data_IF_657374696683
#
_entry.id   IF_657374696683
#
_cell.length_a   1.000
_cell.length_b   1.000
_cell.length_c   1.000
_cell.angle_alpha   90.00
_cell.angle_beta   90.00
_cell.angle_gamma   90.00
#
_symmetry.space_group_name_H-M   'P 1'
#
loop_
_entity.id
_entity.type
_entity.pdbx_description
1 polymer ?
#
# COMPACT_ATOMS: atom_id res chain seq x y z
N UNK A 1 5.00 5.40 -42.65
CA UNK A 1 3.48 5.97 -43.23
C UNK A 1 3.64 7.15 -42.17
N UNK A 2 4.14 8.33 -42.33
CA UNK A 2 3.60 9.62 -41.68
C UNK A 2 4.21 10.82 -42.11
N UNK A 3 4.24 11.07 -43.70
CA UNK A 3 4.78 12.24 -43.94
C UNK A 3 4.26 12.39 -45.30
N UNK A 4 2.95 13.06 -45.64
CA UNK A 4 2.76 14.01 -46.12
C UNK A 4 1.28 14.37 -46.12
N UNK A 5 1.51 15.52 -45.17
CA UNK A 5 0.45 16.90 -44.88
C UNK A 5 0.94 17.89 -44.65
N UNK A 6 1.56 18.80 -44.99
CA UNK A 6 1.99 20.58 -44.70
C UNK A 6 2.42 20.84 -46.28
N UNK A 7 1.62 21.31 -47.07
CA UNK A 7 2.05 21.27 -48.13
C UNK A 7 0.47 22.08 -48.52
N UNK A 8 0.05 23.59 -48.25
CA UNK A 8 -0.81 23.85 -49.03
C UNK A 8 -1.72 24.87 -48.73
N UNK A 9 -0.79 26.33 -48.47
CA UNK A 9 -2.11 27.36 -48.28
C UNK A 9 -0.59 28.72 -48.31
N UNK A 10 -0.71 29.02 -49.50
CA UNK A 10 0.18 30.21 -49.45
C UNK A 10 0.03 30.53 -50.95
N UNK A 11 -1.04 31.05 -51.64
CA UNK A 11 -1.74 31.20 -52.87
C UNK A 11 -2.21 32.82 -52.56
N UNK A 12 -1.76 34.00 -53.34
CA UNK A 12 -2.52 35.23 -53.42
C UNK A 12 -2.75 35.99 -52.39
N UNK A 13 -1.42 36.93 -52.69
CA UNK A 13 -1.66 38.68 -52.43
C UNK A 13 -1.05 39.30 -53.02
N UNK A 14 -1.30 39.31 -54.30
CA UNK A 14 -1.03 39.99 -55.07
C UNK A 14 -1.52 41.06 -55.27
N UNK A 15 -1.56 42.20 -54.79
CA UNK A 15 -1.76 43.56 -54.63
C UNK A 15 -1.33 44.80 -55.42
N UNK A 16 -2.61 45.31 -56.08
CA UNK A 16 -3.27 46.11 -57.30
C UNK A 16 -2.25 47.51 -56.81
N UNK A 17 -0.85 47.42 -56.96
CA UNK A 17 -0.32 48.91 -56.81
C UNK A 17 -0.46 50.01 -58.41
N UNK A 18 -1.19 49.88 -58.89
CA UNK A 18 -1.72 50.73 -59.58
C UNK A 18 -2.59 51.72 -59.45
N UNK A 19 -3.53 51.60 -58.36
CA UNK A 19 -4.48 52.35 -58.50
C UNK A 19 -4.58 53.46 -57.55
N UNK A 20 -3.82 53.88 -56.79
CA UNK A 20 -3.08 54.61 -55.52
C UNK A 20 -2.15 55.86 -55.74
N UNK A 21 -1.66 55.51 -57.15
CA UNK A 21 -0.97 56.87 -57.78
C UNK A 21 -1.73 57.59 -58.59
N UNK A 22 -2.82 57.43 -58.75
CA UNK A 22 -3.51 58.82 -59.38
C UNK A 22 -4.59 59.77 -58.68
N UNK A 23 -4.49 59.10 -57.19
CA UNK A 23 -5.32 59.83 -56.51
C UNK A 23 -4.76 61.07 -55.17
N UNK A 24 -3.42 60.80 -55.64
CA UNK A 24 -2.39 61.45 -55.08
C UNK A 24 -2.32 62.73 -55.54
N UNK A 25 -2.50 63.29 -57.08
CA UNK A 25 -2.35 63.90 -58.32
C UNK A 25 -3.41 65.08 -57.98
N UNK A 26 -4.53 64.64 -57.57
CA UNK A 26 -5.74 65.43 -57.46
C UNK A 26 -5.97 66.33 -56.26
N UNK A 27 -5.37 65.97 -55.30
CA UNK A 27 -5.00 66.59 -53.78
C UNK A 27 -4.12 67.78 -53.53
N UNK A 28 -3.23 67.86 -54.81
CA UNK A 28 -1.97 68.69 -54.82
C UNK A 28 -3.01 69.97 -55.35
N UNK A 29 -3.89 70.37 -56.50
CA UNK A 29 -3.75 71.56 -56.95
C UNK A 29 -4.79 72.26 -56.20
N UNK A 30 -6.12 71.73 -54.98
CA UNK A 30 -6.64 72.76 -54.54
C UNK A 30 -6.23 73.27 -53.14
N UNK A 31 -5.33 73.65 -52.92
CA UNK A 31 -4.41 74.50 -52.17
C UNK A 31 -3.64 75.82 -52.03
N UNK A 32 -4.44 76.41 -52.98
CA UNK A 32 -3.83 77.85 -53.99
C UNK A 32 -4.63 78.71 -53.93
N UNK A 33 -5.98 79.09 -52.97
CA UNK A 33 -6.32 79.79 -52.91
C UNK A 33 -6.97 80.56 -51.67
N UNK A 34 -6.84 81.08 -50.83
CA UNK A 34 -6.86 82.13 -49.35
C UNK A 34 -6.69 82.75 -48.49
N UNK A 35 -5.87 83.75 -49.06
CA UNK A 35 -4.98 84.75 -48.88
C UNK A 35 -6.13 85.48 -48.44
N UNK A 36 -6.19 86.21 -47.31
CA UNK A 36 -7.11 87.53 -46.96
C UNK A 36 -8.08 87.61 -45.49
N UNK A 37 -7.22 87.87 -44.94
CA UNK A 37 -7.76 89.07 -43.75
C UNK A 37 -8.45 89.03 -42.34
N UNK A 38 -7.58 89.90 -41.74
CA UNK A 38 -7.94 90.26 -40.25
C UNK A 38 -8.18 89.18 -39.19
N UNK A 39 -7.03 90.20 -38.66
CA UNK A 39 -7.12 90.04 -36.92
C UNK A 39 -8.34 89.70 -36.27
N UNK A 40 -8.95 89.16 -35.47
CA UNK A 40 -10.04 89.39 -34.29
C UNK A 40 -9.09 87.93 -32.74
N UNK A 41 -8.61 88.72 -32.57
CA UNK A 41 -7.72 88.18 -30.84
C UNK A 41 -9.05 87.79 -30.14
N UNK A 42 -9.47 86.41 -30.41
CA UNK A 42 -10.16 85.53 -29.06
C UNK A 42 -9.04 85.25 -28.16
N UNK A 43 -9.79 85.37 -26.93
CA UNK A 43 -8.74 84.77 -25.95
C UNK A 43 -8.92 83.77 -25.70
N UNK A 44 -7.37 83.18 -25.55
CA UNK A 44 -7.57 81.66 -25.47
C UNK A 44 -8.07 81.24 -24.68
N UNK A 45 -9.22 80.61 -25.27
CA UNK A 45 -10.01 79.41 -24.45
C UNK A 45 -9.50 78.03 -24.03
N UNK A 46 -8.26 78.27 -22.25
CA UNK A 46 -7.37 77.02 -22.43
C UNK A 46 -8.51 75.62 -22.40
N UNK A 47 -8.06 74.83 -23.30
CA UNK A 47 -8.12 73.48 -23.41
C UNK A 47 -8.51 72.97 -22.06
N UNK A 48 -10.23 72.28 -21.73
CA UNK A 48 -10.10 72.15 -20.45
C UNK A 48 -9.34 70.64 -20.12
N UNK A 49 -8.57 70.64 -18.64
CA UNK A 49 -7.63 69.57 -18.71
C UNK A 49 -8.09 68.31 -18.85
N UNK A 50 -7.52 67.26 -19.91
CA UNK A 50 -8.00 66.22 -20.27
C UNK A 50 -8.13 65.77 -18.83
N UNK A 51 -9.69 65.05 -18.46
CA UNK A 51 -10.12 64.13 -17.25
C UNK A 51 -9.48 62.52 -17.71
N UNK A 52 -9.11 62.70 -16.43
CA UNK A 52 -8.25 61.24 -16.75
C UNK A 52 -8.83 60.21 -15.36
N UNK A 53 -9.33 59.05 -15.87
CA UNK A 53 -9.79 58.34 -14.70
C UNK A 53 -8.52 57.65 -13.70
N UNK A 54 -8.75 57.82 -12.66
CA UNK A 54 -7.73 56.73 -11.61
C UNK A 54 -8.28 56.26 -10.71
N UNK A 55 -7.58 55.04 -10.97
CA UNK A 55 -8.19 54.12 -9.65
C UNK A 55 -6.94 54.32 -8.74
N UNK A 56 -7.46 54.57 -7.21
CA UNK A 56 -6.67 54.32 -6.20
C UNK A 56 -6.59 52.88 -5.79
N UNK A 57 -5.45 52.33 -6.25
CA UNK A 57 -4.59 50.88 -5.57
C UNK A 57 -4.72 51.16 -4.18
N UNK A 58 -5.79 50.00 -3.45
CA UNK A 58 -5.60 50.10 -2.14
C UNK A 58 -4.46 48.80 -1.79
N UNK A 59 -3.54 48.75 -0.46
CA UNK A 59 -3.09 47.31 -0.56
C UNK A 59 -3.93 46.03 0.18
N UNK A 60 -4.32 45.03 -0.56
CA UNK A 60 -5.65 43.97 0.15
C UNK A 60 -4.56 42.65 0.21
N UNK A 61 -4.48 42.29 1.61
CA UNK A 61 -4.08 41.20 1.63
C UNK A 61 -4.76 40.12 0.32
N UNK A 62 -3.64 39.58 0.10
CA UNK A 62 -4.25 38.27 -0.58
C UNK A 62 -3.52 37.07 -0.20
N UNK A 63 -4.70 36.19 -0.42
CA UNK A 63 -3.97 34.73 0.46
C UNK A 63 -3.59 34.16 -1.16
N UNK A 64 -2.11 33.74 -1.16
CA UNK A 64 -1.30 32.78 -1.64
C UNK A 64 -2.11 31.46 -1.78
N UNK A 65 -3.14 30.87 -2.43
CA UNK A 65 -3.25 29.18 -2.06
C UNK A 65 -2.00 28.47 -3.44
N UNK A 66 -0.96 28.26 -2.78
CA UNK A 66 -0.67 27.05 -3.56
C UNK A 66 -0.89 25.71 -3.19
N UNK A 67 -1.51 25.12 -4.15
CA UNK A 67 -1.86 23.36 -4.10
C UNK A 67 -0.37 22.81 -4.63
N UNK A 68 -0.12 21.74 -3.45
CA UNK A 68 0.10 21.30 -3.39
C UNK A 68 0.45 19.65 -3.95
N UNK A 69 0.48 19.20 -5.05
CA UNK A 69 0.49 17.42 -5.06
C UNK A 69 0.75 16.57 -3.97
N UNK A 70 -0.26 15.84 -3.36
CA UNK A 70 0.10 15.06 -2.12
C UNK A 70 -0.08 13.44 -2.48
N UNK A 71 0.57 12.38 -2.22
CA UNK A 71 0.00 10.98 -2.71
C UNK A 71 -0.43 10.68 -0.80
N UNK A 72 -1.67 10.18 -0.44
CA UNK A 72 -1.76 9.44 1.07
C UNK A 72 -1.02 7.78 0.55
N UNK A 73 -0.24 7.45 1.51
CA UNK A 73 0.42 6.40 1.70
C UNK A 73 0.33 5.70 3.19
N UNK A 74 -0.25 4.33 3.22
CA UNK A 74 -0.36 3.60 4.17
C UNK A 74 0.49 3.50 5.38
N UNK A 75 0.41 3.88 6.36
CA UNK A 75 1.45 4.34 7.74
C UNK A 75 1.91 2.96 7.98
N UNK A 76 1.25 1.55 7.58
CA UNK A 76 1.66 0.48 7.67
C UNK A 76 0.99 -0.67 7.00
N UNK A 77 1.81 -1.74 6.14
CA UNK A 77 0.78 -2.44 4.83
C UNK A 77 1.22 -4.14 5.72
N UNK A 78 0.45 -4.81 5.72
CA UNK A 78 0.99 -6.13 5.84
C UNK A 78 0.20 -6.87 4.82
N UNK A 79 1.22 -8.00 3.92
CA UNK A 79 0.78 -8.91 3.24
C UNK A 79 0.32 -10.22 4.22
N UNK A 80 -1.23 -11.09 4.08
CA UNK A 80 -1.88 -11.61 4.35
C UNK A 80 -1.20 -12.55 3.56
N UNK A 81 -0.51 -13.93 4.07
CA UNK A 81 -0.43 -15.07 3.64
C UNK A 81 -0.83 -16.48 4.45
N UNK A 82 -1.14 -17.58 3.41
CA UNK A 82 -1.46 -18.83 4.16
C UNK A 82 -0.03 -19.11 4.57
N UNK A 83 -0.02 -19.68 5.96
CA UNK A 83 1.44 -20.82 6.07
C UNK A 83 1.21 -22.13 6.07
N UNK A 84 0.35 -22.51 5.63
CA UNK A 84 -0.05 -23.83 5.37
C UNK A 84 -1.27 -24.06 4.02
N UNK A 85 -0.94 -25.41 3.63
CA UNK A 85 -1.74 -25.72 1.84
C UNK A 85 -2.66 -26.39 2.51
N UNK A 86 -3.51 -26.05 1.19
CA UNK A 86 -5.56 -26.44 1.77
C UNK A 86 -6.34 -25.98 0.72
N UNK A 87 -7.46 -26.19 0.60
CA UNK A 87 -8.60 -25.75 -0.09
C UNK A 87 -9.19 -24.40 1.11
N UNK A 88 -9.58 -23.64 0.39
CA UNK A 88 -9.92 -22.42 1.42
C UNK A 88 -11.42 -22.56 0.79
N UNK A 89 -12.43 -22.54 2.26
CA UNK A 89 -13.45 -23.35 2.44
C UNK A 89 -14.48 -22.04 2.74
N UNK A 90 -13.84 -21.02 2.96
CA UNK A 90 -14.96 -19.88 3.51
C UNK A 90 -13.86 -18.37 3.58
N UNK A 91 -14.76 -17.34 3.09
CA UNK A 91 -14.00 -16.07 3.05
C UNK A 91 -14.72 -15.67 4.37
N UNK A 92 -14.29 -15.15 5.35
CA UNK A 92 -15.43 -14.70 6.25
C UNK A 92 -14.52 -13.07 6.54
N UNK A 93 -14.59 -11.95 5.11
CA UNK A 93 -14.42 -10.45 5.20
C UNK A 93 -14.97 -10.00 4.12
N UNK A 94 -15.42 -8.83 3.90
CA UNK A 94 -15.82 -8.04 2.39
C UNK A 94 -14.62 -7.30 2.05
N UNK A 95 -14.51 -7.35 0.67
CA UNK A 95 -12.85 -6.66 0.24
C UNK A 95 -13.79 -4.92 0.76
N UNK A 96 -12.13 -3.95 0.46
CA UNK A 96 -12.87 -2.54 1.35
C UNK A 96 -13.35 -2.06 2.62
N UNK A 97 -13.62 -3.54 3.17
CA UNK A 97 -13.90 -3.24 4.98
C UNK A 97 -12.65 -3.30 5.75
N UNK A 98 -13.18 -2.82 7.01
CA UNK A 98 -12.01 -2.23 7.99
C UNK A 98 -12.40 -3.86 8.80
N UNK A 99 -11.13 -4.21 8.89
CA UNK A 99 -10.66 -5.64 9.79
C UNK A 99 -9.93 -5.46 11.25
N UNK A 100 -9.92 -5.90 12.12
CA UNK A 100 -9.54 -5.85 13.59
C UNK A 100 -7.90 -6.70 13.05
N UNK A 101 -6.67 -6.52 13.77
CA UNK A 101 -6.14 -7.58 14.27
C UNK A 101 -6.39 -8.68 15.38
N UNK A 102 -6.37 -9.97 14.24
CA UNK A 102 -6.63 -11.12 14.82
C UNK A 102 -7.98 -12.00 14.54
N UNK A 103 -8.46 -11.11 13.66
CA UNK A 103 -9.78 -11.65 12.95
C UNK A 103 -10.20 -12.19 11.80
N UNK A 104 -10.29 -13.05 12.20
CA UNK A 104 -10.67 -14.52 10.98
C UNK A 104 -10.82 -14.20 9.29
N UNK A 105 -9.74 -13.97 8.29
CA UNK A 105 -10.30 -13.75 7.31
C UNK A 105 -10.26 -14.71 6.09
N UNK A 106 -9.61 -16.13 6.27
CA UNK A 106 -10.06 -17.24 5.78
C UNK A 106 -9.91 -18.52 6.28
N UNK A 107 -10.76 -19.54 5.83
CA UNK A 107 -10.93 -20.61 6.74
C UNK A 107 -10.16 -21.54 5.63
N UNK A 108 -9.40 -22.72 5.78
CA UNK A 108 -9.06 -23.56 5.58
C UNK A 108 -9.38 -24.67 5.97
N UNK A 109 -9.53 -26.12 4.60
CA UNK A 109 -9.79 -27.21 5.32
C UNK A 109 -8.61 -28.09 6.65
N UNK A 110 -9.14 -28.02 7.75
CA UNK A 110 -8.41 -28.07 8.79
C UNK A 110 -8.69 -29.75 8.80
N UNK A 111 -9.05 -30.23 8.36
CA UNK A 111 -9.24 -31.81 8.70
C UNK A 111 -8.02 -32.94 8.38
N UNK A 112 -7.33 -32.47 7.91
CA UNK A 112 -5.94 -33.01 7.71
C UNK A 112 -4.84 -33.02 8.87
N UNK A 113 -4.79 -31.46 9.34
CA UNK A 113 -4.06 -31.34 10.25
C UNK A 113 -4.77 -31.28 11.60
N UNK A 114 -5.94 -31.75 11.77
CA UNK A 114 -6.80 -32.10 12.90
C UNK A 114 -6.25 -34.04 13.23
N UNK A 115 -6.50 -34.57 11.81
CA UNK A 115 -6.19 -35.82 12.11
C UNK A 115 -4.71 -36.20 11.97
N UNK A 116 -3.82 -35.37 11.72
CA UNK A 116 -1.80 -35.51 12.10
C UNK A 116 -1.88 -34.80 13.73
N UNK A 117 -2.78 -34.10 13.97
CA UNK A 117 -2.54 -33.84 15.48
C UNK A 117 -3.17 -35.22 16.28
N UNK A 118 -4.48 -35.51 16.09
CA UNK A 118 -4.46 -36.74 16.47
C UNK A 118 -3.79 -37.77 16.92
N UNK A 119 -3.18 -38.10 15.55
CA UNK A 119 -2.25 -38.80 15.58
C UNK A 119 -0.91 -38.69 16.51
N UNK A 120 0.23 -37.48 16.51
CA UNK A 120 1.06 -37.13 17.37
C UNK A 120 0.10 -37.25 19.17
N UNK A 121 -0.34 -36.72 18.97
CA UNK A 121 -1.53 -36.90 20.35
C UNK A 121 -1.23 -38.23 20.72
N UNK A 122 -1.50 -39.36 20.00
CA UNK A 122 -1.85 -40.75 20.26
C UNK A 122 -0.59 -40.95 20.30
N UNK A 123 1.22 -40.62 19.75
CA UNK A 123 2.23 -41.01 19.61
C UNK A 123 2.93 -40.75 21.05
N UNK A 124 2.02 -39.12 21.50
CA UNK A 124 2.67 -38.82 22.95
C UNK A 124 2.07 -39.88 24.26
N UNK A 125 0.88 -40.03 23.98
CA UNK A 125 0.46 -40.72 25.05
C UNK A 125 0.95 -42.69 25.49
N UNK A 126 1.15 -42.99 24.16
CA UNK A 126 2.23 -43.77 24.19
C UNK A 126 3.38 -43.45 24.91
N UNK A 127 4.53 -43.05 24.53
CA UNK A 127 5.56 -42.45 25.24
C UNK A 127 5.69 -42.04 26.61
N UNK A 128 4.41 -41.66 27.05
CA UNK A 128 4.42 -41.03 28.26
C UNK A 128 3.89 -42.68 29.17
N UNK A 129 3.37 -43.57 28.52
CA UNK A 129 2.58 -44.81 29.40
C UNK A 129 4.22 -45.31 29.37
N UNK A 130 5.04 -45.40 27.77
CA UNK A 130 6.73 -46.07 28.35
C UNK A 130 7.60 -45.64 29.35
N UNK A 131 7.65 -44.22 29.61
CA UNK A 131 7.91 -44.04 30.21
C UNK A 131 7.59 -44.33 31.93
N UNK A 132 6.17 -44.49 32.29
CA UNK A 132 5.53 -44.87 33.43
C UNK A 132 6.33 -45.76 33.67
N UNK A 133 6.21 -46.83 32.39
CA UNK A 133 6.81 -48.53 32.95
C UNK A 133 8.45 -48.45 33.02
N UNK A 134 8.87 -47.24 32.48
CA UNK A 134 10.55 -47.55 32.95
C UNK A 134 10.77 -46.74 33.75
N UNK A 135 10.08 -45.64 34.19
CA UNK A 135 10.34 -45.11 35.55
C UNK A 135 9.66 -45.94 37.00
N UNK A 136 8.88 -46.61 36.70
CA UNK A 136 8.14 -47.58 38.09
C UNK A 136 9.68 -48.92 37.61
N UNK A 137 9.97 -49.13 36.87
CA UNK A 137 10.98 -49.98 36.97
C UNK A 137 12.12 -49.40 37.88
N UNK A 138 13.22 -48.54 36.99
CA UNK A 138 14.07 -48.05 37.70
C UNK A 138 13.69 -47.35 39.72
N UNK A 139 12.31 -47.21 39.48
CA UNK A 139 11.97 -47.14 41.16
C UNK A 139 12.49 -48.31 41.79
N UNK A 140 11.80 -49.23 41.48
CA UNK A 140 11.84 -50.92 41.91
C UNK A 140 13.65 -51.68 41.91
N UNK A 141 13.91 -51.10 41.35
CA UNK A 141 15.36 -51.65 40.89
C UNK A 141 16.25 -50.79 42.20
N UNK A 142 15.73 -49.84 42.51
CA UNK A 142 16.66 -48.67 43.68
C UNK A 142 16.87 -49.81 44.64
N UNK A 143 16.03 -50.25 45.54
CA UNK A 143 15.96 -51.15 47.02
C UNK A 143 16.84 -52.44 46.94
N UNK A 144 16.89 -53.04 45.46
CA UNK A 144 17.15 -54.22 45.09
C UNK A 144 18.67 -54.04 45.00
N UNK A 145 19.35 -52.72 44.03
CA UNK A 145 20.77 -52.16 44.36
C UNK A 145 21.35 -52.32 45.75
N UNK A 146 20.47 -51.55 46.56
CA UNK A 146 21.05 -50.97 48.08
C UNK A 146 20.91 -52.76 49.00
N UNK A 147 20.00 -53.64 48.78
CA UNK A 147 20.09 -54.78 49.14
C UNK A 147 20.81 -55.75 48.64
N UNK A 148 21.88 -55.32 47.42
CA UNK A 148 22.71 -56.68 46.64
C UNK A 148 21.86 -57.66 45.44
N UNK A 149 20.97 -57.37 45.55
CA UNK A 149 19.91 -58.34 45.16
C UNK A 149 19.61 -58.53 43.65
N UNK A 150 20.28 -57.07 43.22
CA UNK A 150 20.88 -57.00 41.52
C UNK A 150 22.05 -56.22 41.61
N UNK A 151 22.24 -56.21 40.23
CA UNK A 151 24.23 -55.68 39.98
C UNK A 151 23.79 -53.91 39.72
N UNK A 152 24.91 -53.03 40.20
CA UNK A 152 24.64 -51.90 39.73
C UNK A 152 24.50 -51.50 38.30
N UNK A 153 25.15 -52.43 37.64
CA UNK A 153 25.25 -52.45 36.35
C UNK A 153 23.71 -52.46 36.13
N UNK A 154 23.04 -53.07 36.15
CA UNK A 154 21.29 -53.58 35.55
C UNK A 154 20.33 -52.36 36.59
N UNK A 155 20.92 -51.69 37.40
CA UNK A 155 20.09 -50.45 37.97
C UNK A 155 20.41 -49.21 36.89
N UNK A 156 21.68 -49.13 36.73
CA UNK A 156 22.36 -47.70 36.42
C UNK A 156 21.85 -48.25 34.60
N UNK A 157 21.27 -48.76 34.30
CA UNK A 157 20.58 -49.39 32.72
C UNK A 157 19.05 -48.95 32.77
N UNK A 158 18.89 -49.64 33.92
CA UNK A 158 17.23 -48.71 33.86
C UNK A 158 17.06 -47.82 34.32
N UNK A 159 17.86 -47.02 35.01
CA UNK A 159 17.92 -45.90 34.80
C UNK A 159 17.98 -44.85 33.49
N UNK A 160 18.78 -45.28 33.05
CA UNK A 160 19.32 -44.89 31.82
C UNK A 160 17.99 -45.09 30.81
N UNK A 161 17.35 -46.32 30.58
CA UNK A 161 15.95 -46.80 29.98
C UNK A 161 14.88 -45.28 30.11
N UNK A 162 15.04 -45.49 31.86
CA UNK A 162 13.75 -44.12 31.96
C UNK A 162 14.04 -42.73 31.57
N UNK A 163 15.61 -42.21 31.34
CA UNK A 163 16.14 -41.14 30.86
C UNK A 163 15.49 -40.89 29.46
N UNK A 164 15.82 -42.15 28.90
CA UNK A 164 15.62 -41.95 27.06
C UNK A 164 13.90 -42.18 26.83
N UNK A 165 13.46 -42.90 27.86
CA UNK A 165 11.94 -42.45 27.75
C UNK A 165 11.22 -41.26 28.02
N UNK A 166 12.28 -40.63 28.64
CA UNK A 166 11.72 -39.05 29.18
C UNK A 166 12.11 -38.20 28.19
N UNK A 167 13.18 -38.27 27.18
CA UNK A 167 13.45 -37.65 26.49
C UNK A 167 12.79 -37.89 25.15
N UNK A 168 11.84 -39.17 24.68
CA UNK A 168 10.99 -39.61 24.06
C UNK A 168 9.99 -38.65 23.90
N UNK A 169 9.19 -38.62 25.57
CA UNK A 169 8.19 -37.78 25.99
C UNK A 169 8.74 -36.11 25.49
N UNK A 170 9.27 -35.71 25.18
CA UNK A 170 9.84 -34.42 25.35
C UNK A 170 9.73 -33.87 23.73
N UNK A 171 10.22 -35.01 23.15
CA UNK A 171 10.22 -34.85 21.53
C UNK A 171 8.91 -35.33 21.19
N UNK A 172 7.89 -35.99 21.95
CA UNK A 172 6.68 -36.26 21.39
C UNK A 172 5.74 -35.00 21.44
N UNK A 173 6.29 -33.96 22.78
CA UNK A 173 5.53 -33.09 23.01
C UNK A 173 5.68 -31.84 21.92
N UNK A 174 6.95 -31.87 21.67
CA UNK A 174 7.50 -30.62 20.58
C UNK A 174 6.74 -31.04 19.30
N UNK A 175 6.84 -32.45 19.33
CA UNK A 175 5.39 -32.80 17.42
C UNK A 175 4.28 -32.21 17.85
N UNK A 176 3.56 -32.30 19.01
CA UNK A 176 2.04 -32.10 19.24
C UNK A 176 2.18 -30.62 19.04
N UNK A 177 3.11 -30.04 19.64
CA UNK A 177 3.15 -28.10 19.88
C UNK A 177 3.44 -28.07 17.87
N UNK A 178 4.32 -28.49 17.40
CA UNK A 178 4.15 -28.22 15.71
C UNK A 178 2.95 -28.66 15.07
N UNK A 179 1.86 -29.70 15.35
CA UNK A 179 0.99 -29.86 14.69
C UNK A 179 -0.11 -28.98 15.21
N UNK A 180 0.20 -28.84 16.53
CA UNK A 180 -1.10 -27.69 17.01
C UNK A 180 -1.40 -26.33 16.22
N UNK A 181 0.46 -26.02 15.48
CA UNK A 181 0.28 -24.77 15.22
C UNK A 181 -0.27 -24.76 13.02
N UNK A 182 0.13 -25.69 12.34
CA UNK A 182 -0.04 -26.03 11.33
C UNK A 182 -1.99 -26.25 11.44
N UNK A 183 -2.65 -26.54 12.56
CA UNK A 183 -3.78 -26.46 12.39
C UNK A 183 -4.20 -24.69 13.27
N UNK A 184 -3.36 -24.60 13.65
CA UNK A 184 -3.52 -22.95 13.89
C UNK A 184 -3.69 -22.49 12.53
N UNK A 185 -3.11 -22.67 11.90
CA UNK A 185 -2.81 -21.63 10.63
C UNK A 185 -3.59 -22.08 9.54
N UNK A 186 -4.57 -22.68 10.15
CA UNK A 186 -5.73 -23.16 8.87
C UNK A 186 -6.50 -21.73 8.80
N UNK A 187 -6.77 -21.42 9.96
CA UNK A 187 -7.33 -20.02 10.55
C UNK A 187 -6.51 -18.52 10.21
N UNK A 188 -6.33 -18.53 8.57
CA UNK A 188 -5.91 -17.12 8.33
C UNK A 188 -6.70 -15.82 8.83
N UNK A 189 -5.81 -15.45 10.32
CA UNK A 189 -6.26 -14.27 10.30
C UNK A 189 -4.81 -13.10 10.33
N UNK A 190 -6.00 -11.59 10.87
CA UNK A 190 -5.35 -10.16 10.20
C UNK A 190 -4.29 -10.05 10.92
N UNK A 191 -2.97 -9.68 10.81
CA UNK A 191 -2.19 -9.59 11.79
C UNK A 191 -2.07 -8.18 12.42
N UNK A 192 -2.41 -6.95 11.61
CA UNK A 192 -3.31 -5.87 11.66
C UNK A 192 -4.43 -5.26 11.54
N UNK A 193 -4.83 -4.58 12.32
CA UNK A 193 -6.22 -3.95 11.88
C UNK A 193 -6.09 -2.91 10.97
N UNK A 194 -6.90 -2.63 10.21
CA UNK A 194 -7.05 -1.67 8.90
C UNK A 194 -8.04 -2.23 7.88
N UNK A 195 -8.02 -1.13 6.36
CA UNK A 195 -8.62 -1.80 5.36
C UNK A 195 -8.14 -3.22 5.05
N UNK A 196 -9.34 -3.66 4.77
CA UNK A 196 -8.28 -4.68 3.82
C UNK A 196 -8.47 -4.98 2.42
N UNK A 197 -7.69 -4.69 1.32
CA UNK A 197 -7.61 -4.74 0.27
C UNK A 197 -8.10 -6.00 -0.80
N UNK A 198 -7.94 -5.91 -1.88
CA UNK A 198 -8.47 -6.87 -2.53
C UNK A 198 -8.01 -8.35 -2.40
N UNK A 199 -8.12 -9.08 -2.73
CA UNK A 199 -7.74 -10.68 -1.96
C UNK A 199 -7.41 -11.42 -3.76
#
# INVERSE_FOLDING_TARGET
MLKRMLASSIGNMKLNFRATSNFLLILAMASLSACGGADKSAPAGGMPPPQVGVIKVQLQAVALQTELPGRVEAMRIAQVRARVNGVVLQRLFTEGSEVKAGQALFQIDAAQYQAALDSVQANLAKAQANLGQAAAQAERNKPLVEARAISQQEYLVSVAVAKSAEADVAAAKAAVQSARLNLDYARVTAPIGGTIGRA
#
